data_IF_341647052625
#
_entry.id   IF_341647052625
#
_cell.length_a   1.000
_cell.length_b   1.000
_cell.length_c   1.000
_cell.angle_alpha   90.00
_cell.angle_beta   90.00
_cell.angle_gamma   90.00
#
_symmetry.space_group_name_H-M   'P 1'
#
loop_
_entity.id
_entity.type
_entity.pdbx_description
1 polymer ?
#
# COMPACT_ATOMS: atom_id res chain seq x y z
N UNK A 1 -17.48 6.17 9.82
CA UNK A 1 -17.14 4.24 10.22
C UNK A 1 -15.99 3.56 9.28
N UNK A 2 -15.07 2.95 10.44
CA UNK A 2 -13.88 2.73 9.80
C UNK A 2 -14.16 1.52 9.07
N UNK A 3 -13.53 1.53 7.65
CA UNK A 3 -13.66 0.18 6.43
C UNK A 3 -13.30 -1.05 7.35
N UNK A 4 -14.14 -1.71 7.18
CA UNK A 4 -14.28 -3.51 7.76
C UNK A 4 -13.96 -4.24 6.61
N UNK A 5 -13.00 -5.10 6.79
CA UNK A 5 -12.18 -6.35 6.20
C UNK A 5 -12.36 -7.02 6.90
N UNK A 6 -12.95 -7.90 5.86
CA UNK A 6 -13.43 -9.55 6.16
C UNK A 6 -12.56 -10.46 5.36
N UNK A 7 -11.64 -11.45 6.03
CA UNK A 7 -10.93 -12.95 5.58
C UNK A 7 -11.60 -13.06 4.31
N UNK A 8 -10.99 -13.73 3.42
CA UNK A 8 -11.68 -14.44 2.11
C UNK A 8 -11.11 -15.90 2.51
N UNK A 9 -11.72 -16.17 1.96
CA UNK A 9 -11.80 -17.78 1.49
C UNK A 9 -10.84 -17.84 0.64
N UNK A 10 -10.12 -19.20 0.55
CA UNK A 10 -8.86 -19.67 -0.72
C UNK A 10 -9.74 -19.65 -1.82
N UNK A 11 -11.19 -20.40 -1.93
CA UNK A 11 -11.95 -20.60 -2.77
C UNK A 11 -12.64 -18.89 -3.47
N UNK A 12 -12.83 -17.81 -3.17
CA UNK A 12 -13.05 -16.90 -3.65
C UNK A 12 -12.40 -16.21 -5.01
N UNK A 13 -12.79 -15.39 -5.61
CA UNK A 13 -12.34 -15.65 -6.94
C UNK A 13 -11.58 -14.25 -6.37
N UNK A 14 -11.71 -13.07 -5.65
CA UNK A 14 -10.87 -11.94 -5.37
C UNK A 14 -9.60 -12.61 -4.42
N UNK A 15 -9.80 -13.80 -3.64
CA UNK A 15 -8.92 -14.02 -3.22
C UNK A 15 -7.59 -14.70 -4.20
N UNK A 16 -8.14 -15.44 -5.39
CA UNK A 16 -6.91 -15.81 -6.14
C UNK A 16 -6.71 -14.68 -7.09
N UNK A 17 -7.09 -13.61 -7.30
CA UNK A 17 -6.64 -12.77 -8.29
C UNK A 17 -5.91 -11.72 -7.25
N UNK A 18 -5.74 -11.27 -6.01
CA UNK A 18 -4.89 -10.26 -5.55
C UNK A 18 -3.92 -11.72 -5.15
N UNK A 19 -3.84 -12.94 -4.94
CA UNK A 19 -2.48 -14.12 -4.59
C UNK A 19 -1.62 -14.00 -5.81
N UNK A 20 -2.95 -14.28 -6.87
CA UNK A 20 -1.95 -14.11 -8.03
C UNK A 20 -1.37 -12.63 -8.73
N UNK A 21 -1.96 -11.80 -8.52
CA UNK A 21 -1.11 -10.47 -8.41
C UNK A 21 -0.01 -10.57 -7.57
N UNK A 22 -0.43 -10.80 -6.69
CA UNK A 22 1.18 -10.64 -5.18
C UNK A 22 2.00 -11.06 -5.98
N UNK A 23 1.79 -12.62 -6.57
CA UNK A 23 2.92 -13.22 -7.08
C UNK A 23 3.79 -12.84 -8.60
N UNK A 24 2.90 -12.53 -9.54
CA UNK A 24 2.74 -12.27 -10.66
C UNK A 24 3.63 -10.68 -10.28
N UNK A 25 3.72 -9.98 -9.55
CA UNK A 25 4.51 -8.19 -9.33
C UNK A 25 5.74 -8.64 -8.52
N UNK A 26 6.02 -9.59 -7.91
CA UNK A 26 6.95 -10.22 -7.12
C UNK A 26 8.19 -10.52 -7.87
N UNK A 27 9.60 -9.69 -7.85
CA UNK A 27 10.51 -9.64 -8.89
C UNK A 27 11.99 -9.09 -8.63
N UNK A 28 11.68 -9.75 -7.12
CA UNK A 28 13.04 -10.42 -6.28
C UNK A 28 13.30 -11.27 -5.94
N UNK A 29 14.26 -11.66 -7.13
CA UNK A 29 14.06 -13.43 -7.64
C UNK A 29 15.03 -14.11 -6.32
N UNK A 30 15.63 -13.53 -5.27
CA UNK A 30 17.06 -14.04 -4.60
C UNK A 30 15.73 -14.07 -3.56
N UNK A 31 14.57 -13.63 -3.18
CA UNK A 31 14.12 -13.61 -2.03
C UNK A 31 12.53 -14.36 -2.85
N UNK A 32 11.49 -14.24 -1.27
CA UNK A 32 10.66 -15.53 -2.00
C UNK A 32 9.41 -14.91 -0.66
N UNK A 33 8.18 -15.38 -1.03
CA UNK A 33 7.39 -15.05 0.16
C UNK A 33 6.03 -15.90 -0.38
N UNK A 34 5.02 -16.18 0.92
CA UNK A 34 3.92 -16.81 0.73
C UNK A 34 2.62 -16.50 1.15
N UNK A 35 2.06 -16.21 0.68
CA UNK A 35 0.44 -15.93 1.31
C UNK A 35 -0.31 -16.75 2.23
N UNK A 36 -0.76 -15.82 3.29
CA UNK A 36 -1.53 -16.92 4.27
C UNK A 36 -2.67 -16.42 4.63
N UNK A 37 -3.12 -15.17 4.25
CA UNK A 37 -4.35 -14.50 4.24
C UNK A 37 -4.62 -13.39 3.73
N UNK A 38 -5.52 -13.14 3.05
CA UNK A 38 -6.17 -11.81 2.35
C UNK A 38 -7.33 -11.55 2.82
N UNK A 39 -7.40 -9.89 3.26
CA UNK A 39 -8.23 -9.44 4.25
C UNK A 39 -8.96 -8.25 3.06
N UNK A 40 -10.27 -8.21 2.93
CA UNK A 40 -10.90 -6.90 1.88
C UNK A 40 -12.21 -6.15 2.25
N UNK A 41 -12.48 -5.17 2.05
CA UNK A 41 -13.16 -4.56 2.25
C UNK A 41 -14.13 -4.54 1.17
N UNK A 42 -15.42 -5.11 1.27
CA UNK A 42 -16.83 -4.62 0.54
C UNK A 42 -16.57 -3.83 -0.43
N UNK A 43 -17.41 -3.42 -1.36
CA UNK A 43 -17.35 -1.99 -2.22
C UNK A 43 -17.87 -1.35 -1.31
N UNK A 44 -19.64 -1.88 -1.06
CA UNK A 44 -20.77 -1.18 -0.36
C UNK A 44 -19.84 -0.38 1.32
N UNK A 45 -19.18 -1.51 1.72
CA UNK A 45 -17.94 -0.67 3.07
C UNK A 45 -17.31 0.62 3.02
N UNK A 46 -16.46 0.49 1.64
CA UNK A 46 -15.58 1.12 1.36
C UNK A 46 -16.63 2.64 0.66
N UNK A 47 -17.37 2.11 0.05
CA UNK A 47 -18.81 3.76 -0.28
C UNK A 47 -19.05 4.08 1.07
N UNK A 48 -19.53 3.75 1.65
CA UNK A 48 -20.24 3.76 2.97
C UNK A 48 -19.06 4.76 3.96
N UNK A 49 -17.93 4.48 3.96
CA UNK A 49 -17.00 5.05 4.50
C UNK A 49 -16.57 6.33 4.46
N UNK A 50 -16.52 6.92 5.41
CA UNK A 50 -15.89 9.05 5.27
C UNK A 50 -14.63 8.97 4.55
N UNK A 51 -13.39 7.84 4.26
CA UNK A 51 -12.49 8.06 3.52
C UNK A 51 -12.80 7.53 2.06
N UNK A 52 -13.51 6.68 2.03
CA UNK A 52 -13.86 5.88 0.63
C UNK A 52 -14.73 7.10 -0.30
N UNK A 53 -15.96 8.16 0.83
CA UNK A 53 -16.60 9.15 0.16
C UNK A 53 -15.65 9.97 -0.41
N UNK A 54 -14.68 10.44 0.40
CA UNK A 54 -13.75 11.58 -0.23
C UNK A 54 -12.71 11.23 -1.21
N UNK A 55 -12.30 9.86 -0.98
CA UNK A 55 -11.59 9.16 -2.09
C UNK A 55 -12.38 8.83 -3.69
N UNK A 56 -13.76 8.88 -3.79
CA UNK A 56 -14.16 8.80 -4.48
C UNK A 56 -14.77 10.56 -5.14
N UNK A 57 -14.85 11.09 -4.05
CA UNK A 57 -15.16 12.82 -4.67
C UNK A 57 -13.96 13.67 -4.96
N UNK A 58 -12.40 13.23 -5.25
CA UNK A 58 -11.86 13.27 -5.23
C UNK A 58 -10.97 12.79 -6.67
N UNK A 59 -11.60 11.43 -6.86
CA UNK A 59 -11.53 10.53 -8.25
C UNK A 59 -12.14 11.18 -9.15
N UNK A 60 -13.92 11.87 -8.84
CA UNK A 60 -14.77 12.99 -9.50
C UNK A 60 -15.00 11.78 -10.81
N UNK A 61 -14.86 10.32 -10.88
CA UNK A 61 -15.60 9.66 -12.32
C UNK A 61 -14.32 9.29 -13.09
N UNK A 62 -13.13 9.82 -12.13
CA UNK A 62 -11.55 9.09 -13.19
C UNK A 62 -11.86 7.46 -13.12
N UNK A 63 -10.31 7.05 -13.04
CA UNK A 63 -9.66 5.75 -12.79
C UNK A 63 -8.71 6.10 -11.98
N UNK A 64 -8.45 4.73 -11.17
CA UNK A 64 -7.75 4.79 -9.75
C UNK A 64 -7.27 3.33 -10.23
N UNK A 65 -5.81 3.84 -9.85
CA UNK A 65 -4.95 2.06 -9.68
C UNK A 65 -5.03 1.45 -8.46
N UNK A 66 -5.30 -0.52 -8.00
CA UNK A 66 -4.58 -0.79 -6.80
C UNK A 66 -3.13 -1.01 -6.88
N UNK A 67 -3.04 -0.63 -6.14
CA UNK A 67 -1.06 -0.29 -5.74
C UNK A 67 -1.02 -1.22 -4.55
N UNK A 68 0.39 -1.43 -3.89
CA UNK A 68 0.95 -2.05 -2.36
C UNK A 68 1.25 -0.70 -1.75
N UNK A 69 1.38 -0.71 -0.53
CA UNK A 69 2.24 0.03 0.37
C UNK A 69 2.24 -0.36 1.60
N UNK A 70 3.73 -0.48 1.77
CA UNK A 70 4.54 -1.18 2.96
C UNK A 70 5.00 -0.72 4.15
N UNK A 71 4.58 -0.76 5.25
CA UNK A 71 4.68 0.00 6.48
C UNK A 71 5.17 -0.75 7.38
N UNK A 72 5.18 -0.39 9.12
CA UNK A 72 5.57 -0.52 10.76
C UNK A 72 4.04 -2.08 10.64
N UNK A 73 4.54 -2.65 11.38
CA UNK A 73 3.49 -3.34 12.12
C UNK A 73 4.13 -3.88 13.73
N UNK A 74 3.60 -3.43 14.52
CA UNK A 74 3.99 -3.56 15.85
C UNK A 74 3.05 -4.44 16.68
N UNK A 75 2.34 -4.93 15.71
CA UNK A 75 1.23 -5.90 16.59
C UNK A 75 0.85 -7.18 15.55
N UNK A 76 0.13 -8.22 16.22
CA UNK A 76 -0.27 -9.61 15.73
C UNK A 76 -1.65 -9.70 15.02
N UNK A 77 -1.86 -8.19 14.43
CA UNK A 77 -2.95 -8.22 13.38
C UNK A 77 -3.01 -9.20 12.12
N UNK A 78 -3.67 -9.90 11.94
CA UNK A 78 -3.77 -10.66 10.72
C UNK A 78 -3.35 -12.25 11.33
N UNK A 79 -3.40 -12.50 12.37
CA UNK A 79 -2.35 -13.99 12.83
C UNK A 79 -3.68 -14.84 13.14
N UNK A 80 -4.64 -14.53 13.62
CA UNK A 80 -5.97 -14.98 13.88
C UNK A 80 -6.95 -14.44 13.23
N UNK A 81 -8.37 -15.02 13.71
CA UNK A 81 -9.75 -14.57 13.00
C UNK A 81 -10.22 -14.74 11.50
N UNK A 82 -11.52 -14.16 11.68
CA UNK A 82 -11.68 -13.50 10.29
C UNK A 82 -12.15 -12.01 10.00
N UNK A 83 -11.84 -11.36 11.47
CA UNK A 83 -11.92 -10.28 11.18
C UNK A 83 -10.78 -9.40 11.81
N UNK A 84 -9.91 -7.71 11.46
CA UNK A 84 -9.22 -7.57 11.61
C UNK A 84 -9.54 -6.85 13.31
N UNK A 85 -8.66 -7.22 14.63
CA UNK A 85 -8.96 -6.77 15.43
C UNK A 85 -7.54 -5.65 15.37
N UNK A 86 -7.95 -4.15 15.02
CA UNK A 86 -7.35 -3.07 14.88
C UNK A 86 -6.07 -2.48 16.48
N UNK A 87 -4.84 -2.58 16.71
CA UNK A 87 -4.68 -2.06 17.62
C UNK A 87 -4.48 -0.38 17.72
N UNK A 88 -4.08 0.16 19.31
CA UNK A 88 -4.08 1.52 19.13
C UNK A 88 -2.78 2.43 19.59
N UNK A 89 -1.59 1.38 19.72
CA UNK A 89 -0.22 1.71 19.48
C UNK A 89 0.30 2.57 17.67
N UNK A 90 0.78 3.89 18.51
CA UNK A 90 1.42 4.40 17.91
C UNK A 90 2.42 4.38 16.33
N UNK A 91 3.02 3.19 17.00
CA UNK A 91 4.61 2.69 16.30
C UNK A 91 3.94 1.54 15.13
N UNK A 92 2.65 1.14 15.15
CA UNK A 92 1.89 0.25 14.05
C UNK A 92 1.15 0.84 12.95
N UNK A 93 2.10 1.61 12.00
CA UNK A 93 1.69 2.21 10.66
C UNK A 93 0.30 1.30 10.14
N UNK A 94 0.68 -0.01 10.27
CA UNK A 94 -0.65 -0.59 9.76
C UNK A 94 -1.60 -0.62 9.66
N UNK A 95 -2.06 -0.94 11.78
CA UNK A 95 -3.08 -0.33 12.32
C UNK A 95 -3.39 1.16 12.14
N UNK A 96 -2.63 2.08 12.55
CA UNK A 96 -2.73 3.49 12.17
C UNK A 96 -3.22 3.98 10.98
N UNK A 97 -3.07 3.26 9.85
CA UNK A 97 -3.68 3.63 8.32
C UNK A 97 -4.60 3.14 8.65
N UNK A 98 -5.13 1.94 8.74
CA UNK A 98 -6.42 0.89 8.77
C UNK A 98 -7.56 2.13 9.66
N UNK A 99 -6.94 2.11 10.69
CA UNK A 99 -7.83 3.38 12.08
C UNK A 99 -8.06 4.65 11.15
N UNK A 100 -7.28 4.80 10.56
CA UNK A 100 -7.11 6.97 10.84
C UNK A 100 -7.10 7.10 8.99
N UNK A 101 -6.70 6.28 7.89
CA UNK A 101 -6.18 6.67 6.56
C UNK A 101 -4.43 6.92 6.50
N UNK A 102 -3.90 7.21 5.86
CA UNK A 102 -2.82 8.05 5.23
C UNK A 102 -3.07 9.46 5.83
N UNK A 103 -1.91 9.82 6.40
CA UNK A 103 -1.63 10.97 6.77
C UNK A 103 -0.04 11.50 6.50
N UNK A 104 -0.44 12.90 5.70
CA UNK A 104 0.81 13.56 5.17
C UNK A 104 2.09 13.54 5.76
N UNK A 105 1.47 14.16 7.41
CA UNK A 105 2.17 14.15 8.56
C UNK A 105 3.09 13.24 8.63
N UNK A 106 2.92 11.86 8.54
CA UNK A 106 3.58 10.80 8.66
C UNK A 106 4.69 10.49 7.35
N UNK A 107 4.60 11.31 6.22
CA UNK A 107 4.82 10.89 5.09
C UNK A 107 6.74 10.71 5.60
N UNK A 108 7.24 9.99 4.64
CA UNK A 108 9.19 10.30 4.80
C UNK A 108 9.50 11.65 3.95
N UNK A 109 10.48 11.94 4.84
CA UNK A 109 10.86 13.36 4.15
C UNK A 109 12.14 13.11 3.11
N UNK A 110 12.72 11.63 3.53
CA UNK A 110 14.35 11.41 2.67
C UNK A 110 13.68 10.34 1.13
N UNK A 111 11.91 10.59 1.04
CA UNK A 111 11.66 9.82 -0.20
C UNK A 111 12.21 10.40 -1.52
N UNK A 112 12.35 9.96 -2.22
CA UNK A 112 12.80 10.19 -3.64
C UNK A 112 12.24 11.58 -4.24
N UNK A 113 10.49 11.42 -3.94
CA UNK A 113 10.12 12.27 -4.65
C UNK A 113 9.66 13.33 -2.98
N UNK A 114 10.19 13.69 -2.61
CA UNK A 114 9.85 14.31 -1.18
C UNK A 114 8.35 13.70 -0.07
N UNK A 115 7.56 14.61 0.70
CA UNK A 115 6.83 13.96 1.43
C UNK A 115 5.52 13.78 0.69
N UNK A 116 5.49 12.37 0.28
CA UNK A 116 4.61 11.80 -0.09
C UNK A 116 4.29 10.57 0.34
N UNK A 117 2.88 10.02 0.36
CA UNK A 117 2.42 8.92 -0.03
C UNK A 117 2.73 8.11 -1.25
N UNK A 118 3.83 6.53 -0.74
CA UNK A 118 4.46 5.94 -1.95
C UNK A 118 3.60 4.81 -1.58
N UNK A 119 3.07 3.98 -3.64
CA UNK A 119 3.14 2.76 -3.47
C UNK A 119 3.25 2.73 -4.62
N UNK A 120 3.42 1.00 -4.73
CA UNK A 120 4.13 0.60 -6.14
C UNK A 120 2.83 -0.57 -6.61
N UNK A 121 3.42 -0.80 -8.22
CA UNK A 121 2.45 -2.22 -8.48
C UNK A 121 3.55 -3.44 -8.28
N UNK A 122 4.49 -3.48 -7.48
CA UNK A 122 5.17 -4.60 -7.32
C UNK A 122 5.34 -4.76 -5.66
N UNK A 123 4.84 -6.16 -5.67
CA UNK A 123 4.60 -6.70 -4.61
C UNK A 123 5.80 -6.22 -3.32
N UNK A 124 7.21 -7.41 -4.70
CA UNK A 124 8.39 -7.38 -3.67
C UNK A 124 9.11 -6.15 -3.42
N UNK A 125 8.74 -4.76 -4.27
CA UNK A 125 9.29 -3.67 -3.71
C UNK A 125 8.54 -2.95 -2.43
N UNK A 126 7.10 -3.24 -2.61
CA UNK A 126 6.55 -2.94 -1.38
C UNK A 126 7.00 -3.60 0.08
N UNK A 127 7.11 -4.85 -0.42
CA UNK A 127 8.22 -5.71 1.29
C UNK A 127 8.95 -5.13 1.69
N UNK A 128 10.03 -4.19 0.62
CA UNK A 128 11.44 -3.48 1.00
C UNK A 128 10.94 -2.66 2.60
N UNK A 129 9.40 -1.89 2.69
CA UNK A 129 9.05 -1.12 3.60
C UNK A 129 8.65 -2.10 4.57
N UNK A 130 8.18 -3.11 4.63
CA UNK A 130 7.01 -3.89 5.24
C UNK A 130 8.37 -4.07 6.28
N UNK A 131 7.81 -3.94 7.83
CA UNK A 131 8.58 -4.15 8.97
C UNK A 131 7.90 -4.87 9.97
N UNK A 132 8.33 -5.94 10.69
CA UNK A 132 7.67 -5.94 12.42
C UNK A 132 8.76 -4.95 13.21
N UNK A 133 7.70 -4.41 13.93
CA UNK A 133 8.91 -3.59 14.91
C UNK A 133 8.50 -3.83 16.36
N UNK A 134 9.32 -4.04 17.18
CA UNK A 134 8.95 -4.75 18.43
C UNK A 134 7.83 -5.81 18.61
N UNK A 135 8.10 -6.50 17.34
CA UNK A 135 6.66 -7.75 17.49
C UNK A 135 7.59 -9.30 17.02
N UNK A 136 7.50 -10.17 17.70
CA UNK A 136 8.24 -11.57 17.29
C UNK A 136 7.31 -12.27 16.59
N UNK A 137 7.73 -12.36 15.36
CA UNK A 137 6.64 -12.60 14.41
C UNK A 137 7.39 -12.81 12.73
N UNK A 138 6.98 -13.98 12.60
CA UNK A 138 7.29 -14.59 10.98
C UNK A 138 6.54 -13.81 10.18
N UNK A 139 5.33 -13.26 10.23
CA UNK A 139 4.26 -13.10 9.24
C UNK A 139 4.49 -11.32 9.66
N UNK A 140 3.98 -10.71 8.20
CA UNK A 140 4.30 -9.61 7.38
C UNK A 140 3.08 -8.68 6.91
N UNK A 141 2.79 -7.98 7.04
CA UNK A 141 1.42 -7.17 6.32
C UNK A 141 1.46 -6.90 5.27
N UNK A 142 0.81 -6.11 4.66
CA UNK A 142 1.02 -5.65 3.31
C UNK A 142 0.31 -4.78 2.54
N UNK A 143 -0.44 -3.69 2.68
CA UNK A 143 -1.79 -3.06 2.44
C UNK A 143 -1.80 -2.76 0.81
N UNK A 144 -3.30 -3.18 0.86
CA UNK A 144 -3.89 -2.98 -0.80
C UNK A 144 -4.43 -1.82 -1.09
N UNK A 145 -4.14 -0.84 -1.81
CA UNK A 145 -4.65 0.30 -1.50
C UNK A 145 -4.70 1.00 -3.13
N UNK A 146 -6.32 1.43 -3.07
CA UNK A 146 -6.93 2.42 -4.62
C UNK A 146 -6.33 3.25 -4.35
N UNK A 147 -5.77 4.25 -5.64
CA UNK A 147 -4.62 5.35 -6.04
C UNK A 147 -5.01 6.04 -6.87
N UNK A 148 -5.48 6.79 -6.96
CA UNK A 148 -5.92 8.12 -7.97
C UNK A 148 -4.41 8.57 -8.60
N UNK A 149 -3.78 7.52 -9.34
CA UNK A 149 -2.85 7.78 -10.49
C UNK A 149 -3.02 7.76 -11.76
N UNK A 150 -3.42 7.55 -12.45
CA UNK A 150 -4.31 8.17 -13.65
C UNK A 150 -3.64 9.27 -14.61
N UNK A 151 -3.11 10.33 -14.17
CA UNK A 151 -2.82 11.22 -14.88
C UNK A 151 -0.87 11.71 -13.90
N UNK A 152 -0.07 10.42 -14.37
CA UNK A 152 1.23 10.71 -13.70
C UNK A 152 2.23 11.72 -13.99
N UNK A 153 3.09 12.42 -13.20
CA UNK A 153 4.21 13.53 -14.11
C UNK A 153 4.78 12.22 -14.02
N UNK A 154 5.52 12.16 -15.19
CA UNK A 154 6.86 10.93 -14.91
C UNK A 154 8.37 11.73 -14.72
N UNK A 155 9.10 11.15 -13.54
CA UNK A 155 9.93 11.76 -13.04
C UNK A 155 11.34 10.68 -13.42
N UNK A 156 12.56 11.30 -14.30
CA UNK A 156 13.38 10.60 -14.68
C UNK A 156 14.28 9.92 -13.11
N UNK A 157 14.98 11.59 -12.25
CA UNK A 157 15.59 11.85 -11.43
C UNK A 157 14.84 12.02 -9.67
N UNK A 158 15.63 11.56 -9.23
CA UNK A 158 14.86 12.28 -8.12
C UNK A 158 14.53 13.29 -7.73
N UNK A 159 13.61 13.88 -7.14
CA UNK A 159 13.19 15.54 -6.58
C UNK A 159 12.97 15.29 -4.93
N UNK A 160 13.70 15.35 -3.86
CA UNK A 160 13.48 15.27 -2.65
C UNK A 160 12.47 16.42 -1.79
N UNK A 161 12.74 17.96 -2.86
CA UNK A 161 11.81 18.68 -2.33
C UNK A 161 10.29 19.09 -2.86
N UNK A 162 10.11 17.78 -4.00
CA UNK A 162 8.68 17.97 -4.67
C UNK A 162 7.69 17.43 -3.36
N UNK A 163 6.39 18.66 -3.29
CA UNK A 163 5.12 18.41 -2.28
C UNK A 163 3.93 18.23 -2.94
N UNK A 164 4.06 18.29 -4.56
CA UNK A 164 2.99 18.29 -5.16
C UNK A 164 3.11 17.90 -6.83
N UNK A 165 2.78 17.66 -7.79
CA UNK A 165 2.69 17.02 -9.11
C UNK A 165 2.33 18.81 -9.70
N UNK A 166 3.20 18.83 -10.78
CA UNK A 166 2.65 20.11 -11.74
C UNK A 166 0.88 20.46 -11.76
N UNK A 167 0.78 21.22 -12.25
CA UNK A 167 -0.87 21.45 -12.59
C UNK A 167 -1.29 20.37 -14.12
N UNK A 168 -2.61 19.32 -13.83
CA UNK A 168 -3.25 18.63 -14.47
C UNK A 168 -2.44 17.69 -14.19
N UNK A 169 -1.90 16.83 -13.84
CA UNK A 169 -1.64 15.81 -13.01
C UNK A 169 -2.21 15.34 -11.40
N UNK A 170 -2.02 14.07 -11.30
CA UNK A 170 -3.07 13.96 -10.06
C UNK A 170 -1.82 12.65 -9.17
N UNK A 171 -0.40 12.60 -9.70
CA UNK A 171 0.69 12.21 -8.98
C UNK A 171 1.67 12.17 -9.58
N UNK A 172 2.93 11.78 -8.90
CA UNK A 172 4.70 11.17 -9.57
C UNK A 172 4.20 9.86 -9.99
N UNK A 173 5.28 9.48 -11.12
CA UNK A 173 5.55 8.64 -11.18
C UNK A 173 6.70 7.86 -11.24
N UNK A 174 7.95 7.24 -10.80
CA UNK A 174 8.98 7.42 -10.71
C UNK A 174 9.58 6.71 -11.56
N UNK A 175 10.18 6.92 -12.95
CA UNK A 175 10.73 5.96 -14.15
C UNK A 175 11.63 4.95 -13.56
N UNK A 176 11.65 3.77 -13.99
CA UNK A 176 12.32 2.98 -14.65
C UNK A 176 13.29 2.96 -15.12
N UNK A 177 14.63 2.16 -14.80
CA UNK A 177 16.05 2.52 -15.58
C UNK A 177 15.63 2.03 -17.07
N UNK A 178 14.99 0.67 -17.00
CA UNK A 178 14.88 0.09 -18.52
C UNK A 178 13.58 1.05 -19.29
N UNK A 179 13.26 2.27 -18.40
CA UNK A 179 12.58 3.11 -19.14
C UNK A 179 13.29 4.84 -18.79
N UNK A 180 14.62 4.89 -18.97
CA UNK A 180 15.56 5.78 -18.98
C UNK A 180 15.51 7.05 -17.72
N UNK A 181 14.53 6.51 -16.47
CA UNK A 181 14.69 6.97 -15.03
C UNK A 181 15.69 6.33 -13.89
N UNK A 182 15.73 6.62 -12.84
CA UNK A 182 16.42 5.57 -11.80
C UNK A 182 16.02 4.55 -10.75
N UNK A 183 15.08 4.11 -10.92
CA UNK A 183 14.43 3.35 -10.38
C UNK A 183 14.83 2.11 -11.39
N UNK A 184 14.83 0.98 -9.55
CA UNK A 184 14.51 -0.49 -10.50
C UNK A 184 13.35 -0.59 -10.93
N UNK A 185 12.22 -0.61 -9.99
CA UNK A 185 10.52 -1.07 -10.32
C UNK A 185 9.51 0.25 -9.83
N UNK A 186 8.41 0.55 -10.49
CA UNK A 186 7.51 1.98 -10.68
C UNK A 186 6.83 1.71 -9.21
N UNK A 187 7.12 3.27 -8.79
CA UNK A 187 6.47 3.81 -7.73
C UNK A 187 5.53 5.17 -8.15
N UNK A 188 4.83 5.20 -7.41
CA UNK A 188 3.50 6.49 -7.54
C UNK A 188 3.40 7.19 -6.14
N UNK A 189 3.84 8.57 -6.23
CA UNK A 189 3.40 9.35 -5.08
C UNK A 189 2.04 9.94 -5.22
N UNK A 190 1.55 10.28 -4.15
CA UNK A 190 0.57 11.35 -4.33
C UNK A 190 0.53 12.13 -2.95
N UNK A 191 0.24 13.21 -3.08
CA UNK A 191 0.55 14.25 -2.10
C UNK A 191 -0.85 14.95 -1.18
N UNK A 192 -1.98 14.29 -1.40
CA UNK A 192 -2.98 14.05 -0.56
C UNK A 192 -3.97 12.89 -0.38
N UNK A 193 -4.14 13.23 0.90
CA UNK A 193 -5.05 11.76 1.69
C UNK A 193 -5.97 11.18 1.44
N UNK A 194 -6.52 12.54 0.71
CA UNK A 194 -8.20 11.72 -0.42
C UNK A 194 -7.56 11.28 -2.10
N UNK A 195 -6.67 11.02 -2.14
CA UNK A 195 -5.90 10.29 -3.69
C UNK A 195 -5.78 8.84 -2.97
N UNK A 196 -5.83 8.08 -1.88
CA UNK A 196 -5.73 7.25 -1.60
C UNK A 196 -6.42 6.76 -0.40
N UNK A 197 -6.88 5.31 -0.83
CA UNK A 197 -7.74 4.43 0.53
C UNK A 197 -7.51 3.52 0.57
N UNK A 198 -6.70 2.93 1.69
CA UNK A 198 -6.37 1.47 1.83
C UNK A 198 -7.91 0.62 2.11
N UNK A 199 -7.94 -0.56 1.27
CA UNK A 199 -9.39 -1.35 1.09
C UNK A 199 -8.52 -2.96 0.99
N UNK A 200 -7.48 -3.12 1.47
CA UNK A 200 -7.14 -4.27 1.90
C UNK A 200 -5.83 -4.67 2.66
N UNK A 201 -5.71 -5.98 3.33
CA UNK A 201 -4.11 -6.23 4.18
C UNK A 201 -3.81 -7.58 3.18
N UNK A 202 -2.77 -8.06 2.86
CA UNK A 202 -2.02 -9.09 2.38
C UNK A 202 -0.94 -9.88 3.79
N UNK A 203 -1.55 -10.95 4.30
CA UNK A 203 -0.58 -11.51 5.37
C UNK A 203 -0.18 -12.76 4.46
N UNK A 204 1.56 -12.43 4.92
CA UNK A 204 2.13 -13.44 4.13
C UNK A 204 3.51 -13.74 5.20
N UNK A 205 4.34 -14.70 4.84
CA UNK A 205 5.53 -15.32 4.94
C UNK A 205 6.60 -14.91 4.25
N UNK A 206 7.64 -14.15 4.36
CA UNK A 206 8.97 -14.23 3.88
C UNK A 206 10.28 -14.81 4.20
N UNK A 207 11.58 -15.32 2.93
CA UNK A 207 12.68 -15.36 3.15
C UNK A 207 13.22 -14.77 2.23
N UNK A 208 14.88 -14.62 2.09
CA UNK A 208 16.08 -13.93 1.84
C UNK A 208 16.08 -12.50 2.16
N UNK A 209 15.39 -12.17 3.51
CA UNK A 209 15.59 -10.77 4.04
C UNK A 209 16.44 -10.77 5.43
N UNK A 210 17.24 -10.18 5.53
CA UNK A 210 18.08 -9.89 6.65
C UNK A 210 18.04 -9.30 7.72
N UNK A 211 17.23 -10.02 8.61
CA UNK A 211 16.29 -9.04 10.01
C UNK A 211 17.36 -7.51 9.73
N UNK A 212 16.64 -6.64 9.85
CA UNK A 212 16.76 -5.01 9.81
C UNK A 212 17.27 -5.07 11.54
#
# INVERSE_FOLDING_TARGET
MPIRMKRLSRSDPNYKDHEFKFYHSWCHDEKSAKVKSIYLASRDNIDKSYRGQRFFTYLNGGSYKRLYHGTSRACHIGESGNDLKLCHDDDCGTCGILRQSFKLKYADDEGMFGPGIYSTPNSSKADVYVKNHYVSSNLHAMLICYVVASKPQRKLLADHDITRPSRGFNCIEGVTINNGGSLQYPEFVVYREDAIVPVGLIMYTRKGWEPL
#
